data_IF_318582774050
#
_entry.id   IF_318582774050
#
_cell.length_a   1.000
_cell.length_b   1.000
_cell.length_c   1.000
_cell.angle_alpha   90.00
_cell.angle_beta   90.00
_cell.angle_gamma   90.00
#
_symmetry.space_group_name_H-M   'P 1'
#
loop_
_entity.id
_entity.type
_entity.pdbx_description
1 polymer ?
#
# COMPACT_ATOMS: atom_id res chain seq x y z
N UNK A 1 -16.06 31.75 -7.44
CA UNK A 1 -16.98 32.51 -7.29
C UNK A 1 -17.26 34.00 -7.63
N UNK A 2 -17.78 34.89 -7.75
CA UNK A 2 -17.95 36.39 -8.26
C UNK A 2 -17.02 37.02 -7.18
N UNK A 3 -16.26 38.43 -7.57
CA UNK A 3 -15.61 39.27 -6.65
C UNK A 3 -15.76 40.53 -7.48
N UNK A 4 -16.18 41.65 -6.85
CA UNK A 4 -16.17 43.20 -6.89
C UNK A 4 -15.34 43.71 -5.71
N UNK A 5 -14.48 44.45 -5.83
CA UNK A 5 -13.10 45.22 -5.11
C UNK A 5 -12.58 44.41 -3.67
N UNK A 6 -12.64 42.88 -4.74
CA UNK A 6 -12.46 41.75 -3.04
C UNK A 6 -13.54 41.23 -2.18
N UNK A 7 -14.87 42.18 -2.82
CA UNK A 7 -16.06 41.35 -1.97
C UNK A 7 -16.48 40.59 -2.73
N UNK A 8 -16.73 38.97 -1.95
CA UNK A 8 -17.75 38.19 -2.69
C UNK A 8 -19.33 38.57 -3.17
N UNK A 9 -19.23 38.59 -4.12
CA UNK A 9 -20.81 38.59 -4.65
C UNK A 9 -21.94 37.67 -4.56
N UNK A 10 -22.68 37.49 -3.82
CA UNK A 10 -23.90 36.09 -4.34
C UNK A 10 -24.40 36.65 -5.46
N UNK A 11 -24.97 35.61 -6.44
CA UNK A 11 -26.07 35.60 -7.53
C UNK A 11 -27.29 36.12 -6.43
N UNK A 12 -28.03 36.88 -7.86
CA UNK A 12 -29.63 37.44 -6.97
C UNK A 12 -29.28 38.40 -5.55
N UNK A 13 -28.25 38.77 -5.24
CA UNK A 13 -28.50 40.07 -4.44
C UNK A 13 -28.21 41.44 -4.98
N UNK A 14 -28.95 42.46 -4.35
CA UNK A 14 -28.83 43.48 -4.85
C UNK A 14 -27.57 44.24 -4.39
N UNK A 15 -26.26 45.13 -4.91
CA UNK A 15 -25.28 45.31 -4.76
C UNK A 15 -25.33 47.12 -5.44
N UNK A 16 -24.30 47.40 -4.68
CA UNK A 16 -24.28 49.20 -5.06
C UNK A 16 -22.73 48.80 -5.55
N UNK A 17 -21.99 49.57 -6.98
CA UNK A 17 -20.66 49.97 -7.02
C UNK A 17 -21.02 51.74 -7.66
N UNK A 18 -19.95 52.24 -7.16
CA UNK A 18 -19.33 53.58 -8.03
C UNK A 18 -20.54 54.68 -7.79
N UNK A 19 -21.61 54.42 -7.13
CA UNK A 19 -22.93 55.31 -6.50
C UNK A 19 -24.40 54.75 -7.47
N UNK A 20 -24.01 53.60 -7.79
CA UNK A 20 -24.92 53.16 -8.93
C UNK A 20 -25.66 51.99 -7.83
N UNK A 21 -27.18 51.71 -7.97
CA UNK A 21 -27.39 50.91 -7.61
C UNK A 21 -27.67 49.32 -8.35
N UNK A 22 -27.27 48.56 -8.35
CA UNK A 22 -28.07 47.17 -9.66
C UNK A 22 -28.68 46.55 -8.86
N UNK A 23 -29.61 46.03 -9.41
CA UNK A 23 -30.82 44.94 -8.99
C UNK A 23 -30.12 43.91 -8.71
N UNK A 24 -31.14 43.02 -7.80
CA UNK A 24 -30.82 41.69 -7.64
C UNK A 24 -30.17 40.40 -8.79
N UNK A 25 -31.20 40.60 -9.85
CA UNK A 25 -31.03 39.60 -11.27
C UNK A 25 -29.96 40.25 -12.08
N UNK A 26 -29.16 41.57 -11.87
CA UNK A 26 -28.27 42.08 -13.14
C UNK A 26 -26.84 40.93 -12.70
N UNK A 27 -26.90 40.53 -12.21
CA UNK A 27 -25.73 39.62 -12.04
C UNK A 27 -25.99 38.44 -12.74
N UNK A 28 -26.85 37.83 -13.34
CA UNK A 28 -27.90 36.72 -14.61
C UNK A 28 -27.95 37.05 -15.53
N UNK A 29 -28.15 38.49 -15.89
CA UNK A 29 -28.78 38.81 -17.49
C UNK A 29 -27.74 39.96 -17.59
N UNK A 30 -26.77 40.50 -17.22
CA UNK A 30 -25.65 40.94 -17.75
C UNK A 30 -24.42 40.08 -18.08
N UNK A 31 -24.00 40.36 -18.78
CA UNK A 31 -22.76 39.59 -20.09
C UNK A 31 -21.20 39.95 -19.37
N UNK A 32 -20.70 38.94 -19.73
CA UNK A 32 -19.45 38.67 -18.99
C UNK A 32 -18.59 40.31 -19.29
N UNK A 33 -18.70 40.55 -20.45
CA UNK A 33 -17.99 42.50 -20.44
C UNK A 33 -18.78 43.49 -19.94
N UNK A 34 -19.68 43.19 -19.60
CA UNK A 34 -20.35 44.63 -18.77
C UNK A 34 -20.17 43.96 -17.38
N UNK A 35 -19.98 42.90 -16.78
CA UNK A 35 -19.33 42.22 -15.52
C UNK A 35 -18.01 42.88 -15.19
N UNK A 36 -17.37 42.50 -16.16
CA UNK A 36 -15.86 43.48 -16.00
C UNK A 36 -15.79 44.78 -16.02
N UNK A 37 -16.40 45.32 -17.10
CA UNK A 37 -16.46 46.78 -17.07
C UNK A 37 -16.80 47.28 -15.91
N UNK A 38 -17.16 46.53 -14.89
CA UNK A 38 -17.69 47.42 -13.41
C UNK A 38 -16.75 46.81 -12.48
N UNK A 39 -15.67 46.00 -13.01
CA UNK A 39 -14.54 45.60 -12.10
C UNK A 39 -14.44 44.21 -11.63
N UNK A 40 -16.07 43.05 -11.74
CA UNK A 40 -16.68 42.20 -11.39
C UNK A 40 -15.36 41.33 -12.34
N UNK A 41 -14.91 40.15 -11.36
CA UNK A 41 -14.01 39.58 -12.05
C UNK A 41 -14.63 38.13 -11.23
N UNK A 42 -14.87 37.01 -12.63
CA UNK A 42 -15.22 35.88 -12.18
C UNK A 42 -13.81 34.96 -11.70
N UNK A 43 -13.71 34.60 -10.13
CA UNK A 43 -12.63 33.73 -9.88
C UNK A 43 -13.54 32.38 -10.02
N UNK A 44 -12.72 31.45 -10.65
CA UNK A 44 -12.69 30.03 -10.46
C UNK A 44 -12.18 30.04 -9.25
N UNK A 45 -12.92 29.37 -7.99
CA UNK A 45 -12.16 28.93 -7.16
C UNK A 45 -10.94 27.98 -7.84
N UNK A 46 -9.92 28.04 -8.29
CA UNK A 46 -8.62 27.54 -8.56
C UNK A 46 -8.59 25.91 -8.30
N UNK A 47 -7.88 25.00 -8.65
CA UNK A 47 -7.95 23.44 -7.94
C UNK A 47 -7.37 23.88 -6.79
N UNK A 48 -8.43 23.12 -5.57
CA UNK A 48 -7.70 23.16 -4.64
C UNK A 48 -6.27 22.36 -4.37
N UNK A 49 -5.50 22.86 -4.24
CA UNK A 49 -4.00 22.27 -4.09
C UNK A 49 -4.42 21.49 -2.64
N UNK A 50 -4.72 19.84 -2.82
CA UNK A 50 -4.53 19.18 -2.08
C UNK A 50 -2.93 18.44 -1.67
N UNK A 51 -2.58 18.74 -0.16
CA UNK A 51 -1.55 17.99 0.06
C UNK A 51 -1.20 17.12 1.14
N UNK A 52 -0.36 16.02 1.18
CA UNK A 52 -0.60 14.83 2.54
C UNK A 52 -0.16 15.62 3.25
N UNK A 53 -1.39 15.45 4.60
CA UNK A 53 -1.32 16.57 5.72
C UNK A 53 0.24 15.21 7.21
N UNK A 54 0.35 14.54 6.56
CA UNK A 54 1.12 13.63 7.64
C UNK A 54 2.39 14.23 6.88
N UNK A 55 2.73 14.37 5.78
CA UNK A 55 4.44 15.35 5.80
C UNK A 55 4.54 16.46 5.33
N UNK A 56 3.65 17.52 5.14
CA UNK A 56 3.16 18.66 4.73
C UNK A 56 2.33 19.82 5.92
N UNK A 57 2.73 21.05 6.03
CA UNK A 57 1.98 21.28 7.13
C UNK A 57 1.01 22.34 6.19
N UNK A 58 1.27 22.85 4.64
CA UNK A 58 1.01 23.49 3.70
C UNK A 58 1.28 23.26 2.36
N UNK A 59 0.97 23.84 1.15
CA UNK A 59 1.85 23.82 -0.21
C UNK A 59 3.12 24.00 0.27
N UNK A 60 3.98 23.58 -0.38
CA UNK A 60 5.01 24.09 -0.23
C UNK A 60 6.31 24.31 0.93
N UNK A 61 5.63 23.43 2.20
CA UNK A 61 5.76 23.35 3.45
C UNK A 61 6.12 22.25 4.33
N UNK A 62 6.94 22.13 4.05
CA UNK A 62 7.18 19.84 4.43
C UNK A 62 7.75 20.54 5.97
N UNK A 63 6.98 19.58 6.42
CA UNK A 63 7.50 19.32 8.06
C UNK A 63 9.16 19.04 7.96
N UNK A 64 9.72 18.35 9.43
CA UNK A 64 11.20 18.44 9.20
C UNK A 64 11.48 16.94 8.91
N UNK A 65 12.37 16.70 7.76
CA UNK A 65 12.45 15.39 7.60
C UNK A 65 13.21 14.74 8.76
N UNK A 66 13.82 15.13 9.14
CA UNK A 66 14.74 13.94 10.07
C UNK A 66 13.42 13.49 11.14
N UNK A 67 12.63 14.25 11.71
CA UNK A 67 11.88 13.87 12.34
C UNK A 67 10.74 12.81 11.33
N UNK A 68 10.25 13.04 10.60
CA UNK A 68 9.41 11.98 9.50
C UNK A 68 10.28 10.67 9.58
N UNK A 69 11.47 11.20 9.33
CA UNK A 69 12.48 10.01 9.08
C UNK A 69 12.17 9.07 10.36
N UNK A 70 12.54 9.69 11.42
CA UNK A 70 12.45 8.90 12.96
C UNK A 70 10.98 8.37 13.28
N UNK A 71 9.64 8.94 12.70
CA UNK A 71 8.32 8.59 13.10
C UNK A 71 7.92 7.58 12.25
N UNK A 72 8.72 7.74 10.79
CA UNK A 72 8.15 6.06 9.91
C UNK A 72 9.00 4.76 9.93
N UNK A 73 10.56 5.59 10.49
CA UNK A 73 10.94 4.37 11.19
C UNK A 73 10.39 3.65 11.95
N UNK A 74 9.91 4.09 13.12
CA UNK A 74 9.34 3.74 14.36
C UNK A 74 8.17 2.75 13.85
N UNK A 75 6.92 3.33 13.09
CA UNK A 75 6.06 2.67 12.52
C UNK A 75 6.07 1.30 11.77
N UNK A 76 6.93 1.33 11.05
CA UNK A 76 7.71 0.38 10.19
C UNK A 76 8.06 -0.79 11.32
N UNK A 77 8.88 -0.05 12.30
CA UNK A 77 9.52 -1.75 13.87
C UNK A 77 7.80 -1.78 14.31
N UNK A 78 7.02 -0.97 14.62
CA UNK A 78 6.07 -1.16 15.68
C UNK A 78 5.30 -2.32 14.47
N UNK A 79 4.97 -2.18 13.18
CA UNK A 79 4.15 -2.75 12.43
C UNK A 79 4.66 -4.13 12.38
N UNK A 80 5.82 -4.83 12.35
CA UNK A 80 6.77 -5.83 12.52
C UNK A 80 6.62 -6.50 13.81
N UNK A 81 7.18 -5.66 14.92
CA UNK A 81 6.76 -6.17 16.08
C UNK A 81 5.33 -6.85 16.33
N UNK A 82 4.41 -5.94 15.75
CA UNK A 82 3.10 -6.24 16.17
C UNK A 82 2.74 -8.01 15.06
N UNK A 83 3.36 -8.02 14.35
CA UNK A 83 3.54 -9.06 13.17
C UNK A 83 3.81 -10.39 13.77
N UNK A 84 4.84 -9.88 14.39
CA UNK A 84 5.81 -11.14 15.14
C UNK A 84 5.39 -11.20 16.48
N UNK A 85 4.59 -10.50 16.86
CA UNK A 85 3.96 -10.94 18.60
C UNK A 85 2.84 -12.02 18.23
N UNK A 86 2.01 -12.18 17.23
CA UNK A 86 0.90 -13.17 16.64
C UNK A 86 1.97 -14.60 16.87
N UNK A 87 2.96 -14.75 16.58
CA UNK A 87 3.67 -15.75 16.96
C UNK A 87 4.58 -16.35 17.72
N UNK A 88 4.95 -15.37 18.39
CA UNK A 88 6.19 -15.27 19.76
C UNK A 88 6.02 -16.43 20.50
N UNK A 89 4.55 -17.04 20.88
CA UNK A 89 4.10 -18.36 21.98
C UNK A 89 4.98 -19.55 20.93
N UNK A 90 4.91 -19.55 19.82
CA UNK A 90 5.76 -20.94 19.41
C UNK A 90 7.24 -20.48 19.87
N UNK A 91 7.92 -19.48 20.03
CA UNK A 91 9.32 -18.87 20.23
C UNK A 91 9.29 -19.74 21.92
N UNK A 92 8.36 -19.25 22.54
CA UNK A 92 8.21 -19.35 23.90
C UNK A 92 8.05 -21.18 24.56
N UNK A 93 6.80 -21.61 23.74
CA UNK A 93 7.08 -22.89 23.67
C UNK A 93 7.82 -23.95 23.29
N UNK A 94 9.29 -23.19 22.04
CA UNK A 94 10.30 -24.00 22.11
C UNK A 94 11.36 -23.61 22.86
N UNK A 95 11.56 -22.96 23.69
CA UNK A 95 11.83 -22.70 24.66
C UNK A 95 12.18 -22.94 25.53
N UNK A 96 10.97 -23.26 26.35
CA UNK A 96 10.32 -23.77 27.65
C UNK A 96 10.26 -25.39 27.35
N UNK A 97 9.85 -26.12 26.19
CA UNK A 97 9.69 -27.34 26.51
C UNK A 97 10.74 -28.39 25.31
N UNK A 98 11.32 -27.59 24.34
CA UNK A 98 11.88 -28.12 23.40
C UNK A 98 11.11 -28.64 22.31
N UNK A 99 9.62 -28.01 22.37
CA UNK A 99 9.12 -28.55 21.19
C UNK A 99 9.39 -27.66 19.91
N UNK A 100 9.46 -28.21 18.63
CA UNK A 100 10.12 -27.82 17.82
C UNK A 100 9.00 -26.94 17.03
N UNK A 101 9.53 -25.76 16.62
CA UNK A 101 8.69 -24.65 15.48
C UNK A 101 8.54 -24.84 14.36
N UNK A 102 7.22 -24.62 13.93
CA UNK A 102 6.99 -25.15 12.51
C UNK A 102 8.29 -24.28 11.51
N UNK A 103 8.63 -24.89 10.18
CA UNK A 103 9.12 -24.06 9.91
C UNK A 103 8.49 -23.00 8.77
N UNK A 104 7.56 -22.59 8.48
CA UNK A 104 6.59 -21.84 7.76
C UNK A 104 6.55 -20.85 8.62
N UNK A 105 6.45 -20.93 10.28
CA UNK A 105 6.58 -20.09 10.94
C UNK A 105 7.92 -19.23 11.13
N UNK A 106 8.86 -19.76 11.05
CA UNK A 106 10.40 -19.94 10.94
C UNK A 106 10.75 -18.49 10.21
N UNK A 107 10.40 -19.08 9.05
CA UNK A 107 10.49 -18.39 7.45
C UNK A 107 9.40 -17.43 7.33
N UNK A 108 8.53 -17.05 8.08
CA UNK A 108 7.48 -16.15 8.07
C UNK A 108 7.96 -14.89 8.58
N UNK A 109 8.97 -15.01 10.21
CA UNK A 109 9.22 -14.59 10.95
C UNK A 109 10.26 -13.63 10.41
N UNK A 110 11.27 -14.54 9.89
CA UNK A 110 12.79 -14.23 8.83
C UNK A 110 12.03 -13.01 8.06
N UNK A 111 11.27 -13.55 7.28
CA UNK A 111 10.95 -12.83 6.20
C UNK A 111 10.51 -11.09 6.61
N UNK A 112 9.53 -11.30 8.11
CA UNK A 112 8.89 -10.05 8.32
C UNK A 112 9.83 -8.82 8.72
N UNK A 113 11.19 -9.73 9.47
CA UNK A 113 12.72 -8.62 10.02
C UNK A 113 12.96 -8.39 8.85
N UNK A 114 13.22 -8.87 7.49
CA UNK A 114 13.68 -8.37 6.68
C UNK A 114 13.28 -7.32 5.92
N UNK A 115 11.72 -7.72 5.44
CA UNK A 115 10.70 -6.50 5.15
C UNK A 115 11.09 -4.94 6.17
N UNK A 116 11.00 -5.30 7.37
CA UNK A 116 11.50 -4.01 8.25
C UNK A 116 12.70 -3.44 8.16
N UNK A 117 13.82 -4.30 8.00
CA UNK A 117 15.12 -3.65 7.77
C UNK A 117 14.79 -2.98 6.43
N UNK A 118 14.38 -3.53 5.22
CA UNK A 118 14.36 -3.21 3.70
C UNK A 118 13.79 -2.06 3.94
N UNK A 119 12.65 -2.00 4.74
CA UNK A 119 12.18 -0.39 4.65
C UNK A 119 12.32 0.71 5.52
N UNK A 120 13.29 0.51 6.52
CA UNK A 120 14.21 0.75 7.48
C UNK A 120 15.34 1.57 6.46
N UNK A 121 15.74 0.97 5.72
CA UNK A 121 16.79 0.96 5.26
C UNK A 121 16.59 1.96 3.60
N UNK A 122 15.18 1.86 2.92
CA UNK A 122 14.76 2.86 1.96
C UNK A 122 14.47 4.54 2.61
N UNK A 123 13.52 4.24 4.22
CA UNK A 123 13.01 5.96 4.42
C UNK A 123 14.53 6.44 4.97
N UNK A 124 15.77 5.81 5.65
CA UNK A 124 17.13 6.51 5.77
C UNK A 124 17.26 6.82 4.59
N UNK A 125 17.81 6.43 3.67
CA UNK A 125 18.17 6.70 2.03
C UNK A 125 17.15 7.89 1.36
N UNK A 126 16.24 8.15 2.30
CA UNK A 126 15.96 9.50 1.74
C UNK A 126 16.26 10.95 1.90
N UNK A 127 16.77 12.19 1.17
CA UNK A 127 16.97 13.07 1.48
C UNK A 127 16.06 14.22 1.42
N UNK A 128 15.29 14.29 1.21
CA UNK A 128 13.74 15.31 1.05
C UNK A 128 12.82 14.63 1.26
N UNK A 129 11.62 15.35 1.87
CA UNK A 129 10.45 14.70 2.22
C UNK A 129 9.38 14.71 1.03
N UNK A 130 9.48 14.73 0.02
CA UNK A 130 8.87 14.69 -1.54
C UNK A 130 9.82 12.74 -1.51
N UNK A 131 10.59 12.79 -1.60
CA UNK A 131 11.15 11.47 -1.60
C UNK A 131 10.83 10.72 -0.46
N UNK A 132 10.50 10.78 0.68
CA UNK A 132 9.89 10.05 1.37
C UNK A 132 8.35 9.81 1.54
N UNK A 133 7.78 11.19 1.21
CA UNK A 133 6.01 10.59 0.74
C UNK A 133 5.89 9.33 -0.24
N UNK A 134 6.80 9.79 -1.13
CA UNK A 134 6.75 8.74 -2.45
C UNK A 134 6.95 7.34 -1.73
N UNK A 135 7.79 7.27 -1.17
CA UNK A 135 8.35 5.70 -0.91
C UNK A 135 7.11 5.44 0.55
N UNK A 136 6.62 6.33 1.16
CA UNK A 136 5.83 5.71 2.42
C UNK A 136 4.26 5.36 1.58
N UNK A 137 4.04 6.61 0.61
CA UNK A 137 2.52 5.95 -0.15
C UNK A 137 2.42 4.46 -1.60
N UNK A 138 3.83 4.58 -1.33
CA UNK A 138 3.79 3.58 -2.63
C UNK A 138 3.15 1.91 -1.89
N UNK A 139 2.88 1.23 -2.58
CA UNK A 139 2.63 -0.18 -2.67
C UNK A 139 3.94 -0.89 -2.22
N UNK A 140 5.20 -0.91 -1.77
CA UNK A 140 6.26 -1.19 -1.14
C UNK A 140 6.50 -0.88 -0.50
N UNK A 141 6.11 0.21 0.60
CA UNK A 141 5.98 0.37 2.01
C UNK A 141 4.79 -0.58 2.71
N UNK A 142 3.47 -0.78 1.37
CA UNK A 142 2.73 -1.17 2.26
C UNK A 142 2.75 -2.90 2.30
N UNK A 143 3.76 -3.19 1.36
CA UNK A 143 3.84 -4.77 1.05
C UNK A 143 4.60 -5.23 2.19
N UNK A 144 4.27 -6.43 2.78
CA UNK A 144 4.26 -7.18 4.04
C UNK A 144 5.28 -8.69 3.76
N UNK A 145 4.32 -9.04 2.64
CA UNK A 145 4.18 -10.26 2.50
C UNK A 145 5.05 -10.23 0.86
N UNK A 146 5.21 -11.64 0.33
CA UNK A 146 6.06 -11.94 -1.19
C UNK A 146 4.04 -11.52 -1.83
N UNK A 147 3.91 -11.71 -2.90
CA UNK A 147 2.98 -11.76 -3.64
C UNK A 147 2.41 -13.09 -3.66
N UNK A 148 1.51 -13.30 -3.57
CA UNK A 148 0.95 -14.87 -4.31
C UNK A 148 0.97 -15.07 -5.44
N UNK A 149 2.15 -15.46 -6.03
CA UNK A 149 2.44 -16.51 -7.30
C UNK A 149 1.48 -17.22 -7.09
N UNK A 150 0.55 -17.63 -8.16
CA UNK A 150 -0.78 -18.85 -8.01
C UNK A 150 0.16 -19.39 -9.06
N UNK A 151 0.62 -20.82 -8.26
CA UNK A 151 1.57 -21.85 -8.92
C UNK A 151 0.69 -22.55 -9.75
N UNK A 152 0.77 -22.24 -10.76
CA UNK A 152 -0.37 -22.79 -12.01
C UNK A 152 0.83 -24.40 -12.40
N UNK A 153 0.18 -25.30 -11.48
CA UNK A 153 0.85 -26.81 -11.02
C UNK A 153 0.32 -27.54 -12.45
N UNK A 154 1.49 -27.01 -13.34
CA UNK A 154 1.39 -27.96 -14.70
C UNK A 154 2.36 -29.42 -14.67
N UNK A 155 0.92 -30.30 -14.43
CA UNK A 155 1.35 -31.71 -14.37
C UNK A 155 1.83 -31.99 -15.74
N UNK A 156 3.31 -32.14 -16.38
CA UNK A 156 3.63 -32.56 -17.53
C UNK A 156 3.88 -33.97 -16.78
N UNK A 157 2.91 -35.31 -17.26
CA UNK A 157 2.53 -36.28 -17.09
C UNK A 157 3.48 -36.99 -17.51
N UNK A 158 4.49 -36.93 -17.98
CA UNK A 158 5.28 -37.24 -18.80
C UNK A 158 7.07 -37.04 -18.52
N UNK A 159 7.84 -37.93 -17.36
CA UNK A 159 8.78 -38.32 -17.33
C UNK A 159 8.79 -38.92 -15.57
N UNK A 160 8.92 -39.99 -15.19
CA UNK A 160 9.30 -40.93 -14.30
C UNK A 160 10.36 -41.26 -15.01
N UNK A 161 11.66 -40.94 -14.19
CA UNK A 161 13.11 -41.66 -14.52
C UNK A 161 12.82 -42.21 -13.08
N UNK A 162 12.32 -43.46 -13.19
CA UNK A 162 13.15 -44.60 -11.88
C UNK A 162 14.55 -44.58 -11.59
N UNK A 163 15.16 -43.67 -10.36
CA UNK A 163 16.43 -44.05 -9.97
C UNK A 163 16.13 -45.81 -9.51
N UNK A 164 16.72 -46.38 -9.96
CA UNK A 164 17.51 -48.18 -9.66
C UNK A 164 17.09 -48.00 -7.70
N UNK A 165 16.00 -48.17 -7.56
CA UNK A 165 16.07 -48.41 -6.10
C UNK A 165 14.50 -48.72 -5.99
N UNK A 166 14.06 -49.83 -4.89
CA UNK A 166 13.43 -50.58 -5.05
C UNK A 166 11.94 -49.31 -4.19
N UNK A 167 11.32 -48.96 -4.88
CA UNK A 167 10.41 -48.06 -4.55
C UNK A 167 8.98 -48.04 -5.26
N UNK A 168 8.38 -48.82 -4.34
CA UNK A 168 6.61 -48.70 -4.88
C UNK A 168 6.08 -47.71 -4.91
N UNK A 169 6.22 -47.21 -5.85
CA UNK A 169 5.03 -46.26 -5.79
C UNK A 169 3.83 -47.04 -6.24
N UNK A 170 2.40 -46.69 -5.50
CA UNK A 170 1.28 -47.02 -5.51
C UNK A 170 0.56 -46.03 -5.72
N UNK A 171 0.24 -46.10 -6.88
CA UNK A 171 -0.27 -44.94 -8.01
C UNK A 171 -2.08 -45.62 -7.36
N UNK A 172 -2.56 -45.21 -6.72
CA UNK A 172 -4.38 -45.53 -6.16
C UNK A 172 -5.09 -45.23 -7.24
N UNK A 173 -4.54 -45.75 -8.77
CA UNK A 173 -5.90 -45.26 -9.83
C UNK A 173 -6.16 -46.98 -9.69
N UNK A 174 -8.33 -46.82 -9.51
CA UNK A 174 -9.07 -47.97 -9.11
C UNK A 174 -9.17 -49.11 -10.48
N UNK A 175 -8.11 -49.67 -10.24
CA UNK A 175 -8.44 -50.99 -11.58
C UNK A 175 -7.37 -52.19 -10.55
N UNK A 176 -8.54 -52.70 -10.43
CA UNK A 176 -7.60 -54.54 -9.82
C UNK A 176 -7.36 -55.31 -10.49
N UNK A 177 -5.84 -55.72 -10.03
CA UNK A 177 -5.61 -56.80 -11.32
C UNK A 177 -4.48 -57.63 -10.48
N UNK A 178 -5.25 -58.80 -9.84
CA UNK A 178 -4.23 -60.01 -8.84
C UNK A 178 -3.12 -60.53 -9.84
N UNK A 179 -1.69 -59.88 -9.71
CA UNK A 179 -0.96 -61.58 -9.98
C UNK A 179 0.07 -62.02 -8.58
N UNK A 180 0.13 -62.83 -8.43
CA UNK A 180 0.78 -64.22 -7.43
C UNK A 180 2.54 -63.35 -8.00
N UNK A 181 3.73 -63.13 -6.77
CA UNK A 181 4.73 -63.34 -7.25
C UNK A 181 5.70 -64.71 -6.18
N UNK A 182 5.58 -65.18 -7.41
CA UNK A 182 6.71 -66.79 -6.91
C UNK A 182 7.79 -66.28 -6.71
N UNK A 183 8.38 -66.70 -5.60
CA UNK A 183 9.71 -66.34 -4.66
C UNK A 183 10.75 -67.40 -5.84
N UNK A 184 11.55 -66.54 -6.49
CA UNK A 184 12.94 -67.80 -6.95
C UNK A 184 13.76 -67.07 -6.20
N UNK A 185 14.39 -67.99 -4.69
CA UNK A 185 15.42 -67.82 -4.46
C UNK A 185 16.85 -68.24 -5.00
N UNK A 186 18.03 -67.73 -4.90
CA UNK A 186 19.27 -68.07 -5.90
C UNK A 186 20.41 -68.27 -4.35
N UNK A 187 21.26 -69.31 -4.56
CA UNK A 187 22.51 -69.68 -3.35
C UNK A 187 23.03 -68.64 -3.81
#
# INVERSE_FOLDING_TARGET
MLKLDNKPLSYDRAFTHAGIQYPANWLRLASLEEKQAIGIIEISDGPEVFWDQRFYWGVDNPKDHALLVKQWVGQARETAGSMLSQTDWYVTRNAETSTSIPQEVLDRRAEIREYSNIKEAAIKATTTTEELAAYVTSPDYSLWSPPVVEETVTINSDTITASAGNDTLIVNDGVSNTATVDAVSFN
#
